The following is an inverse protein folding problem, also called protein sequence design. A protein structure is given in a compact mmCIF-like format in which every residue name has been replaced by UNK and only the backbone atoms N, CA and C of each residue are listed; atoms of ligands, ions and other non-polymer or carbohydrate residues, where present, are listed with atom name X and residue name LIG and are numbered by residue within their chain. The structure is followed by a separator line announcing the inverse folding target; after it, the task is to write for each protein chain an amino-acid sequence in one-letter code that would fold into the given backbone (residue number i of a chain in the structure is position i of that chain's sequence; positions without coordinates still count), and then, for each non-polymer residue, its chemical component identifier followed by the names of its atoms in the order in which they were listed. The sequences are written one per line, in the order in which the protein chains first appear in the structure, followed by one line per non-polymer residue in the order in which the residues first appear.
data_IF_596065822988
#
_entry.id   IF_596065822988
#
_cell.length_a   1.000
_cell.length_b   1.000
_cell.length_c   1.000
_cell.angle_alpha   90.00
_cell.angle_beta   90.00
_cell.angle_gamma   90.00
#
_symmetry.space_group_name_H-M   'P 1'
#
loop_
_entity.id
_entity.type
_entity.pdbx_description
1 polymer ?
#
# COMPACT_ATOMS: atom_id res chain seq x y z
N UNK A 1 33.95 -32.42 -19.65
CA UNK A 1 33.32 -31.92 -18.30
C UNK A 1 32.86 -30.34 -18.78
N UNK A 2 31.51 -30.18 -18.86
CA UNK A 2 30.50 -29.35 -19.48
C UNK A 2 30.49 -28.33 -18.18
N UNK A 3 31.04 -27.23 -17.78
CA UNK A 3 30.51 -26.25 -16.77
C UNK A 3 29.21 -26.09 -16.95
N UNK A 4 28.39 -26.66 -16.26
CA UNK A 4 27.17 -26.35 -15.87
C UNK A 4 26.81 -24.71 -15.20
N UNK A 5 26.93 -23.05 -16.18
CA UNK A 5 26.55 -22.40 -15.43
C UNK A 5 25.20 -22.49 -14.50
N UNK A 6 25.02 -22.60 -13.14
CA UNK A 6 24.15 -22.26 -12.60
C UNK A 6 23.23 -20.67 -12.92
N UNK A 7 22.36 -20.84 -14.00
CA UNK A 7 21.47 -19.68 -13.96
C UNK A 7 20.94 -19.38 -12.05
N UNK A 8 21.57 -18.37 -11.09
CA UNK A 8 20.49 -17.69 -10.27
C UNK A 8 19.30 -17.40 -10.78
N UNK A 9 18.30 -17.36 -10.87
CA UNK A 9 17.15 -17.38 -11.32
C UNK A 9 16.81 -16.50 -10.31
N UNK A 10 16.83 -14.97 -10.31
CA UNK A 10 16.63 -13.97 -9.69
C UNK A 10 15.23 -14.17 -9.43
N UNK A 11 14.89 -14.13 -7.91
CA UNK A 11 13.40 -14.38 -7.91
C UNK A 11 12.73 -13.22 -7.93
N UNK A 12 11.57 -12.54 -8.95
CA UNK A 12 11.55 -11.06 -9.28
C UNK A 12 10.18 -10.77 -7.65
N UNK A 13 10.56 -10.47 -7.01
CA UNK A 13 9.85 -9.79 -5.66
C UNK A 13 8.75 -9.22 -6.05
N UNK A 14 7.53 -9.43 -6.43
CA UNK A 14 6.68 -8.34 -6.19
C UNK A 14 5.69 -8.20 -5.52
N UNK A 15 5.71 -6.90 -4.90
CA UNK A 15 4.76 -6.47 -3.95
C UNK A 15 3.27 -6.96 -3.60
N UNK A 16 2.33 -7.30 -2.77
CA UNK A 16 1.41 -8.60 -3.15
C UNK A 16 0.21 -7.73 -3.34
N UNK A 17 -0.64 -7.51 -3.79
CA UNK A 17 -1.75 -6.50 -4.43
C UNK A 17 -3.05 -7.31 -3.17
N UNK A 18 -4.28 -6.74 -2.05
CA UNK A 18 -5.21 -6.98 -1.83
C UNK A 18 -4.63 -7.72 -0.11
N UNK A 19 -3.01 -7.72 -0.23
CA UNK A 19 -2.35 -7.79 1.51
C UNK A 19 -2.17 -6.99 2.40
N UNK A 20 -2.76 -6.86 3.44
CA UNK A 20 -2.25 -5.69 4.54
C UNK A 20 -0.74 -5.79 4.29
N UNK A 21 -0.24 -4.42 4.38
CA UNK A 21 1.11 -4.72 5.07
C UNK A 21 1.51 -3.28 5.86
N UNK A 22 3.13 -3.42 6.79
CA UNK A 22 2.99 -2.53 7.83
C UNK A 22 4.43 -1.69 6.93
N UNK A 23 4.46 -0.28 7.11
CA UNK A 23 5.42 0.63 6.69
C UNK A 23 5.75 1.06 7.98
N UNK A 24 7.04 1.46 8.01
CA UNK A 24 7.84 2.14 8.88
C UNK A 24 6.96 3.53 9.59
N UNK A 25 7.22 3.86 10.51
CA UNK A 25 6.44 4.83 11.45
C UNK A 25 7.00 6.56 10.98
N UNK A 26 8.00 6.53 10.80
CA UNK A 26 8.96 7.70 10.34
C UNK A 26 8.53 7.96 8.76
N UNK A 27 8.35 6.99 8.20
CA UNK A 27 7.84 7.11 7.15
C UNK A 27 6.49 7.93 6.54
N UNK A 28 5.56 7.43 7.56
CA UNK A 28 4.09 8.05 7.77
C UNK A 28 4.79 9.41 8.71
N UNK A 29 5.09 9.62 9.37
CA UNK A 29 5.74 10.90 10.13
C UNK A 29 6.09 12.06 8.99
N UNK A 30 6.85 12.21 8.25
CA UNK A 30 7.37 12.83 7.17
C UNK A 30 6.64 13.35 6.30
N UNK A 31 4.92 12.71 5.63
CA UNK A 31 4.45 13.16 5.04
C UNK A 31 3.71 13.53 5.45
N UNK A 32 4.22 15.15 4.55
CA UNK A 32 3.28 16.64 5.04
C UNK A 32 2.11 16.95 4.01
N UNK A 33 0.89 17.27 4.41
CA UNK A 33 -0.01 17.76 3.90
C UNK A 33 -1.45 17.63 4.67
N UNK A 34 -2.41 17.91 4.31
CA UNK A 34 -4.10 17.54 4.38
C UNK A 34 -4.25 16.25 4.56
N UNK A 35 -3.77 15.40 3.65
CA UNK A 35 -4.25 14.02 3.69
C UNK A 35 -3.10 13.26 3.88
N UNK A 36 -2.18 13.36 5.02
CA UNK A 36 -1.85 12.47 5.80
C UNK A 36 -2.31 10.82 5.59
N UNK A 37 -1.09 9.69 5.62
CA UNK A 37 -1.69 8.45 6.01
C UNK A 37 -2.43 8.49 7.41
N UNK A 38 -3.52 7.75 7.25
CA UNK A 38 -4.03 7.61 8.67
C UNK A 38 -3.45 6.20 9.63
N UNK A 39 -2.83 5.62 9.07
CA UNK A 39 -2.59 4.82 9.54
C UNK A 39 -0.79 4.17 9.16
N UNK A 40 -0.61 3.63 9.84
CA UNK A 40 0.83 2.80 9.24
C UNK A 40 0.67 1.41 8.17
N UNK A 41 -0.56 0.74 8.35
CA UNK A 41 -0.63 -0.17 7.64
C UNK A 41 -1.52 0.47 6.31
N UNK A 42 -0.79 -0.64 5.23
CA UNK A 42 -1.36 0.17 3.95
C UNK A 42 -1.86 -1.53 3.24
N UNK A 43 -2.66 -0.51 2.23
CA UNK A 43 -3.41 -2.33 1.25
C UNK A 43 -3.03 -1.65 -0.16
N UNK A 44 -2.24 -2.62 -1.27
CA UNK A 44 -2.08 -2.29 -2.51
C UNK A 44 -3.17 -2.51 -2.77
N UNK A 45 -3.73 -1.88 -3.94
CA UNK A 45 -5.31 -1.58 -4.60
C UNK A 45 -4.81 -2.04 -6.30
N UNK A 46 -3.27 -1.56 -7.08
CA UNK A 46 -3.09 -2.10 -8.16
C UNK A 46 -1.76 -1.13 -8.46
N UNK A 47 -0.90 -2.27 -8.80
CA UNK A 47 0.80 -1.95 -9.44
C UNK A 47 0.31 -1.52 -10.93
N UNK A 48 0.69 -0.58 -11.66
CA UNK A 48 0.83 -0.07 -12.84
C UNK A 48 2.56 0.41 -12.98
N UNK A 49 3.02 -0.52 -14.29
CA UNK A 49 4.34 0.12 -14.57
C UNK A 49 5.41 0.21 -13.18
N UNK A 50 5.98 1.41 -12.84
CA UNK A 50 6.79 1.94 -11.87
C UNK A 50 5.90 2.41 -11.16
N UNK A 51 4.79 2.22 -10.83
CA UNK A 51 3.80 2.86 -10.02
C UNK A 51 3.27 2.49 -8.81
N UNK A 52 2.79 2.45 -7.54
CA UNK A 52 1.89 1.36 -6.83
C UNK A 52 0.88 2.62 -6.64
N UNK A 53 -0.27 1.91 -6.26
CA UNK A 53 -1.78 2.52 -5.61
C UNK A 53 -1.83 1.77 -4.70
N UNK A 54 -2.07 2.58 -2.87
CA UNK A 54 -2.65 1.62 -2.21
C UNK A 54 -3.90 2.68 -1.44
N UNK A 55 -4.38 2.13 -0.31
CA UNK A 55 -5.17 2.99 0.29
C UNK A 55 -4.84 2.33 2.03
N UNK A 56 -5.45 3.03 2.89
CA UNK A 56 -5.15 2.72 4.29
C UNK A 56 -5.62 1.67 4.98
N UNK A 57 -4.89 0.66 5.69
CA UNK A 57 -5.49 -0.11 6.49
C UNK A 57 -5.97 0.61 7.79
N UNK A 58 -6.89 -0.08 8.37
CA UNK A 58 -7.47 0.37 9.81
C UNK A 58 -7.70 -0.55 10.63
N UNK A 59 -7.12 -0.62 11.91
CA UNK A 59 -7.01 -1.50 12.71
C UNK A 59 -8.37 -1.68 13.73
N UNK A 60 -9.35 -0.79 13.42
CA UNK A 60 -10.66 -1.07 13.91
C UNK A 60 -11.53 -0.91 13.00
N UNK A 61 -12.57 -1.44 13.16
CA UNK A 61 -13.92 -1.71 12.36
C UNK A 61 -14.46 -0.69 12.06
N UNK A 62 -15.11 0.09 11.21
CA UNK A 62 -16.04 1.21 10.93
C UNK A 62 -17.31 0.50 11.29
N UNK A 63 -17.58 1.14 12.65
CA UNK A 63 -19.23 1.22 13.16
C UNK A 63 -20.22 2.06 12.24
N UNK A 64 -19.87 2.89 11.56
CA UNK A 64 -20.54 3.92 10.88
C UNK A 64 -20.68 3.21 9.43
N UNK A 65 -22.00 2.91 9.29
CA UNK A 65 -22.42 2.09 8.30
C UNK A 65 -22.97 2.54 7.14
N UNK A 66 -22.99 3.69 7.40
CA UNK A 66 -23.15 4.79 6.05
C UNK A 66 -21.57 5.61 5.23
N UNK A 67 -20.75 5.30 5.95
CA UNK A 67 -19.33 5.75 4.77
C UNK A 67 -19.06 4.43 4.20
N UNK A 68 -19.78 4.62 3.28
CA UNK A 68 -19.21 3.98 1.70
C UNK A 68 -17.97 3.66 1.35
N UNK A 69 -17.29 4.52 1.90
CA UNK A 69 -15.98 4.51 1.59
C UNK A 69 -15.04 3.32 2.09
N UNK A 70 -15.34 2.94 3.31
CA UNK A 70 -14.70 2.03 4.31
C UNK A 70 -15.31 0.48 4.48
N UNK A 71 -14.85 -0.39 4.17
CA UNK A 71 -14.95 -1.61 3.90
C UNK A 71 -14.43 -2.50 5.06
N UNK A 72 -14.82 -2.96 6.10
CA UNK A 72 -14.47 -3.82 7.16
C UNK A 72 -14.39 -5.38 6.21
N UNK A 73 -13.82 -5.61 6.48
CA UNK A 73 -13.07 -7.21 6.29
C UNK A 73 -13.11 -8.37 7.32
N UNK A 74 -13.48 -9.76 6.49
CA UNK A 74 -13.56 -10.36 7.58
C UNK A 74 -11.68 -11.00 7.78
N UNK A 75 -11.67 -10.78 9.26
CA UNK A 75 -10.50 -11.04 9.69
C UNK A 75 -10.08 -12.16 9.47
N UNK A 76 -11.25 -13.39 10.23
CA UNK A 76 -10.92 -14.85 10.35
C UNK A 76 -10.70 -15.75 9.11
N UNK A 77 -11.77 -14.91 7.96
CA UNK A 77 -11.03 -16.01 6.53
C UNK A 77 -9.92 -15.53 5.78
N UNK A 78 -8.85 -14.33 5.92
CA UNK A 78 -7.92 -14.28 4.97
C UNK A 78 -7.17 -15.47 4.20
N UNK A 79 -6.68 -15.34 3.42
CA UNK A 79 -6.00 -16.23 2.53
C UNK A 79 -4.28 -16.33 2.16
N UNK A 80 -3.60 -17.82 2.44
CA UNK A 80 -2.71 -17.62 2.30
C UNK A 80 -2.05 -18.33 0.80
N UNK A 81 -0.90 -17.73 0.72
CA UNK A 81 -0.15 -18.11 -0.88
C UNK A 81 -0.51 -19.62 -1.23
N UNK A 82 -0.54 -20.31 -0.28
CA UNK A 82 -1.01 -21.36 -0.27
C UNK A 82 -2.94 -22.06 -0.50
N UNK A 83 -3.41 -21.06 -0.42
CA UNK A 83 -4.89 -21.43 -0.52
C UNK A 83 -5.53 -21.53 0.68
N UNK A 84 -4.63 -21.82 2.12
CA UNK A 84 -5.39 -22.14 3.26
C UNK A 84 -5.59 -20.69 3.87
N UNK A 85 -7.07 -21.01 4.61
CA UNK A 85 -7.16 -19.68 5.86
C UNK A 85 -6.55 -19.68 6.83
N UNK A 86 -6.04 -17.97 7.11
CA UNK A 86 -5.58 -17.71 8.09
C UNK A 86 -6.10 -15.95 8.56
N UNK A 87 -5.56 -16.10 9.53
CA UNK A 87 -6.65 -14.81 10.72
C UNK A 87 -5.98 -13.31 10.11
N UNK A 88 -6.38 -12.47 9.38
CA UNK A 88 -5.68 -10.96 9.16
C UNK A 88 -5.59 -10.50 10.31
N UNK A 89 -3.91 -10.29 10.85
CA UNK A 89 -3.90 -9.02 12.07
C UNK A 89 -3.70 -7.97 12.01
N UNK A 90 -3.28 -7.25 10.69
CA UNK A 90 -2.90 -6.09 10.47
C UNK A 90 -4.05 -4.80 10.00
N UNK A 91 -5.21 -5.53 9.89
CA UNK A 91 -6.46 -4.45 9.58
C UNK A 91 -7.79 -5.46 9.55
N UNK A 92 -8.50 -4.81 10.13
CA UNK A 92 -10.18 -5.03 10.14
C UNK A 92 -10.59 -3.99 9.32
N UNK A 93 -10.44 -2.90 8.88
CA UNK A 93 -10.63 -2.47 7.43
C UNK A 93 -9.99 -1.75 6.53
N UNK A 94 -10.44 -0.90 5.50
CA UNK A 94 -9.67 -0.75 4.05
C UNK A 94 -10.35 0.61 4.09
N UNK A 95 -9.75 1.72 3.88
CA UNK A 95 -10.22 3.37 4.08
C UNK A 95 -9.93 3.60 2.57
N UNK A 96 -11.02 3.91 1.44
CA UNK A 96 -10.87 3.86 0.21
C UNK A 96 -11.11 5.21 -0.32
N UNK A 97 -11.89 6.17 0.62
CA UNK A 97 -11.59 7.73 0.72
C UNK A 97 -10.73 8.19 0.17
N UNK A 98 -9.53 7.82 0.06
CA UNK A 98 -8.11 8.29 -0.47
C UNK A 98 -7.15 6.91 -0.73
N UNK A 99 -6.82 7.33 -2.48
CA UNK A 99 -6.03 6.18 -2.95
C UNK A 99 -4.57 6.96 -2.94
N UNK A 100 -3.57 6.53 -2.45
CA UNK A 100 -1.95 6.94 -2.61
C UNK A 100 -2.01 6.32 -3.85
N UNK A 101 -0.74 7.54 -4.33
CA UNK A 101 -0.11 6.77 -5.17
C UNK A 101 1.60 7.27 -5.35
N UNK A 102 2.20 5.97 -5.23
CA UNK A 102 3.83 6.63 -5.54
C UNK A 102 4.72 5.79 -6.45
N UNK A 103 6.08 5.80 -6.51
CA UNK A 103 7.09 5.10 -7.25
C UNK A 103 7.29 3.61 -6.57
N UNK A 104 7.07 2.58 -7.34
CA UNK A 104 7.83 1.27 -6.71
C UNK A 104 8.47 1.31 -5.71
N UNK A 105 10.25 1.64 -6.06
CA UNK A 105 10.99 1.58 -6.17
C UNK A 105 11.48 2.35 -4.54
N UNK A 106 10.75 3.71 -4.49
CA UNK A 106 10.40 4.37 -3.50
C UNK A 106 9.77 4.20 -2.23
N UNK A 107 8.35 3.11 -2.34
CA UNK A 107 7.85 2.78 -1.61
C UNK A 107 8.74 1.73 -0.54
N UNK A 108 9.18 0.62 -1.53
CA UNK A 108 10.02 -0.58 -0.91
C UNK A 108 10.38 -0.37 -0.08
N UNK A 109 11.66 0.41 0.35
CA UNK A 109 12.50 0.78 1.46
C UNK A 109 11.56 1.17 2.37
N UNK A 110 10.28 1.60 2.58
CA UNK A 110 9.50 2.20 3.26
C UNK A 110 8.96 0.58 4.33
N UNK A 111 8.59 -0.51 3.77
CA UNK A 111 8.17 -1.23 4.03
C UNK A 111 8.65 -1.60 5.01
N UNK A 112 7.84 -1.79 6.25
CA UNK A 112 9.01 -2.81 7.71
C UNK A 112 8.68 -3.83 7.64
N UNK A 113 7.82 -4.65 6.66
CA UNK A 113 7.84 -6.24 7.00
C UNK A 113 8.74 -6.96 5.95
N UNK A 114 9.03 -7.53 6.21
CA UNK A 114 10.54 -8.14 5.17
C UNK A 114 9.93 -9.17 4.06
N UNK A 115 10.59 -9.54 2.96
CA UNK A 115 9.62 -10.32 2.25
C UNK A 115 9.21 -11.75 2.47
N UNK A 116 10.06 -12.22 3.46
CA UNK A 116 9.69 -13.40 4.10
C UNK A 116 8.73 -13.53 4.71
N UNK A 117 8.70 -12.48 5.61
CA UNK A 117 7.20 -12.20 6.40
C UNK A 117 5.76 -11.87 5.32
N UNK A 118 6.53 -11.21 4.67
CA UNK A 118 5.06 -10.70 3.31
C UNK A 118 4.68 -12.07 3.09
N UNK A 119 4.96 -13.26 2.72
CA UNK A 119 4.74 -14.40 1.93
C UNK A 119 3.84 -15.27 3.28
N UNK A 120 4.11 -14.91 4.44
CA UNK A 120 2.98 -15.73 5.75
C UNK A 120 2.11 -14.87 6.06
N UNK A 121 1.85 -13.46 5.44
CA UNK A 121 1.00 -12.80 5.77
C UNK A 121 0.11 -13.45 4.66
N UNK A 122 -1.37 -13.21 5.17
CA UNK A 122 -2.74 -13.33 4.49
C UNK A 122 -3.12 -12.09 3.80
N UNK A 123 -3.49 -12.91 2.53
CA UNK A 123 -4.55 -11.91 1.52
C UNK A 123 -5.70 -11.47 2.29
N UNK A 124 -6.71 -10.47 2.13
CA UNK A 124 -7.73 -9.89 2.52
C UNK A 124 -8.49 -11.34 1.99
N UNK A 125 -9.81 -11.35 2.91
CA UNK A 125 -10.78 -12.82 2.16
C UNK A 125 -11.16 -12.68 0.37
N UNK A 126 -11.13 -13.95 -0.13
CA UNK A 126 -11.64 -13.15 -1.76
C UNK A 126 -12.99 -12.57 -1.71
N UNK A 127 -14.04 -12.65 -0.56
CA UNK A 127 -15.03 -11.77 -0.72
C UNK A 127 -14.76 -10.68 -0.42
N UNK A 128 -13.90 -10.08 0.24
CA UNK A 128 -13.61 -8.48 0.86
C UNK A 128 -12.72 -8.15 -0.40
N UNK A 129 -11.64 -9.05 -1.39
CA UNK A 129 -10.75 -8.56 -2.55
C UNK A 129 -11.96 -8.26 -3.48
N UNK A 130 -13.27 -9.20 -3.76
CA UNK A 130 -14.15 -8.61 -4.73
C UNK A 130 -14.90 -7.33 -4.58
N UNK A 131 -15.50 -7.03 -2.69
CA UNK A 131 -16.01 -5.84 -2.67
C UNK A 131 -14.98 -4.83 -2.99
N UNK A 132 -13.59 -4.80 -2.43
CA UNK A 132 -12.60 -3.67 -2.70
C UNK A 132 -12.29 -3.11 -4.00
N UNK A 133 -11.95 -4.54 -5.26
CA UNK A 133 -12.10 -4.08 -6.65
C UNK A 133 -13.75 -3.24 -6.85
N UNK A 134 -14.64 -4.41 -6.97
CA UNK A 134 -16.13 -3.51 -7.20
C UNK A 134 -16.26 -2.13 -7.02
N UNK A 135 -15.85 -1.80 -5.68
CA UNK A 135 -15.83 -0.25 -4.86
C UNK A 135 -15.28 0.13 -6.13
N UNK A 136 -13.82 -0.10 -6.26
CA UNK A 136 -12.69 0.80 -7.04
C UNK A 136 -13.31 0.98 -8.64
N UNK A 137 -13.34 -0.12 -8.63
CA UNK A 137 -14.04 0.22 -10.47
C UNK A 137 -15.28 0.99 -10.49
N UNK A 138 -16.26 1.06 -9.57
CA UNK A 138 -17.23 1.93 -9.77
C UNK A 138 -17.26 3.20 -9.27
N UNK A 139 -15.90 3.36 -8.60
CA UNK A 139 -16.19 4.85 -8.00
C UNK A 139 -15.32 5.47 -8.87
N UNK A 140 -14.44 4.82 -9.57
CA UNK A 140 -13.14 5.36 -10.58
C UNK A 140 -14.52 5.64 -11.65
N UNK A 141 -15.29 5.12 -12.63
CA UNK A 141 -16.11 5.31 -13.29
C UNK A 141 -17.44 6.08 -13.13
N UNK A 142 -17.41 6.70 -11.94
CA UNK A 142 -18.51 7.15 -11.47
C UNK A 142 -18.59 8.58 -11.47
N UNK A 143 -18.60 10.03 -11.82
CA UNK A 143 -17.85 11.02 -11.44
C UNK A 143 -18.48 11.87 -9.85
N UNK A 144 -19.34 10.96 -9.63
CA UNK A 144 -20.47 10.90 -8.13
C UNK A 144 -19.77 11.37 -6.87
N UNK A 145 -18.37 9.98 -6.48
CA UNK A 145 -17.63 10.09 -5.58
C UNK A 145 -16.31 9.66 -5.50
N UNK A 146 -15.88 10.29 -6.45
CA UNK A 146 -14.22 9.57 -6.83
C UNK A 146 -13.58 9.51 -5.64
N UNK A 147 -12.89 8.93 -5.07
CA UNK A 147 -11.89 8.59 -4.47
C UNK A 147 -10.94 9.94 -4.40
N UNK A 148 -10.50 10.62 -4.09
CA UNK A 148 -9.26 11.15 -3.76
C UNK A 148 -7.66 10.75 -4.27
N UNK A 149 -6.94 10.69 -4.95
CA UNK A 149 -6.01 10.34 -5.61
C UNK A 149 -5.13 11.43 -5.12
N UNK A 150 -4.31 11.08 -4.24
CA UNK A 150 -3.18 11.90 -3.72
C UNK A 150 -1.66 11.14 -4.05
N UNK A 151 -0.78 12.16 -4.64
CA UNK A 151 0.18 12.02 -5.16
C UNK A 151 1.49 11.81 -3.96
N UNK A 152 2.40 10.80 -3.68
CA UNK A 152 3.46 11.09 -2.70
C UNK A 152 4.81 11.21 -3.43
N UNK A 153 5.36 12.07 -3.27
CA UNK A 153 6.95 12.27 -4.07
C UNK A 153 7.95 12.66 -3.09
N UNK A 154 8.79 12.80 -3.14
CA UNK A 154 9.73 12.85 -2.81
C UNK A 154 10.56 14.47 -2.80
N UNK A 155 10.04 14.92 -1.76
CA UNK A 155 10.42 16.59 -1.93
C UNK A 155 11.88 16.64 -2.08
N UNK A 156 11.86 17.44 -3.47
CA UNK A 156 13.45 18.00 -4.19
C UNK A 156 14.14 18.97 -3.02
N UNK A 157 15.16 18.61 -2.47
CA UNK A 157 16.15 19.30 -1.92
C UNK A 157 16.58 20.45 -3.01
N UNK A 158 15.97 22.13 -2.97
CA UNK A 158 16.16 23.05 -3.96
C UNK A 158 18.18 22.88 -3.37
N UNK A 159 18.66 22.60 -4.36
CA UNK A 159 20.13 22.91 -4.22
C UNK A 159 19.78 24.66 -5.01
N UNK A 160 19.96 25.62 -4.06
CA UNK A 160 19.52 26.90 -4.50
C UNK A 160 19.85 28.07 -3.60
N UNK A 161 20.61 27.57 -2.32
CA UNK A 161 21.08 28.94 -1.12
C UNK A 161 23.11 28.61 -1.64
N UNK A 162 23.20 28.92 -2.64
CA UNK A 162 24.70 29.51 -2.65
C UNK A 162 24.60 30.80 -2.59
N UNK A 163 25.37 30.41 -1.12
CA UNK A 163 25.89 31.63 -0.23
C UNK A 163 26.76 32.68 -0.91
N UNK A 164 26.22 33.27 -1.68
CA UNK A 164 27.14 34.87 -2.62
C UNK A 164 27.32 35.23 -1.34
N UNK A 165 28.85 35.21 -1.07
CA UNK A 165 29.11 36.15 0.16
C UNK A 165 31.24 36.01 0.01
N UNK A 166 31.59 36.02 -0.73
CA UNK A 166 32.83 36.53 -0.71
C UNK A 166 33.40 37.98 -0.79
N UNK A 167 34.11 38.23 -0.26
CA UNK A 167 34.59 40.20 -0.68
C UNK A 167 33.64 41.22 -0.33
N UNK A 168 33.70 41.62 1.25
CA UNK A 168 34.90 42.70 1.03
C UNK A 168 35.62 42.58 3.12
#
# INVERSE_FOLDING_TARGET
MQNESKIEESKIEVLPVLKPISLFPEFIEKIDGENKLKSNVITLVAIDNNDVYFVAGLLEENNDISNENIINIDTEDGILENGKSAKVLLAKAIDLSVIYKMNYDELIPKIQTSWEDMARLPYVSLKDQLKIVNWVTANLANQGSVPKLVVIRKKRREEGSKINGAVV
#
